data_IF_630704916251
#
_entry.id   IF_630704916251
#
_cell.length_a   1.000
_cell.length_b   1.000
_cell.length_c   1.000
_cell.angle_alpha   90.00
_cell.angle_beta   90.00
_cell.angle_gamma   90.00
#
_symmetry.space_group_name_H-M   'P 1'
#
loop_
_entity.id
_entity.type
_entity.pdbx_description
1 polymer ?
#
# COMPACT_ATOMS: atom_id res chain seq x y z
N UNK A 1 2.96 -2.44 22.70
CA UNK A 1 3.52 -1.29 22.33
C UNK A 1 4.93 -2.15 21.25
N UNK A 2 4.97 -1.38 20.03
CA UNK A 2 5.65 -1.90 18.65
C UNK A 2 7.03 -1.41 19.82
N UNK A 3 8.37 -1.92 19.36
CA UNK A 3 9.47 -2.20 19.14
C UNK A 3 9.89 -1.10 18.86
N UNK A 4 10.63 0.34 19.60
CA UNK A 4 11.38 1.81 18.63
C UNK A 4 12.35 1.01 17.65
N UNK A 5 12.59 -0.36 17.75
CA UNK A 5 13.33 0.07 16.21
C UNK A 5 12.85 -0.93 15.39
N UNK A 6 11.72 -1.56 15.28
CA UNK A 6 10.44 -1.65 14.41
C UNK A 6 10.07 -0.58 13.83
N UNK A 7 9.47 0.40 14.56
CA UNK A 7 9.11 1.60 13.81
C UNK A 7 9.81 2.46 13.37
N UNK A 8 10.96 2.49 13.57
CA UNK A 8 12.26 3.08 12.44
C UNK A 8 12.45 2.67 11.29
N UNK A 9 12.57 1.00 11.22
CA UNK A 9 12.72 0.53 9.91
C UNK A 9 11.79 0.20 9.40
N UNK A 10 10.34 0.04 9.88
CA UNK A 10 9.00 0.40 8.94
C UNK A 10 8.61 2.16 8.25
N UNK A 11 9.45 3.14 9.09
CA UNK A 11 9.42 4.38 8.77
C UNK A 11 10.27 4.65 7.43
N UNK A 12 11.55 4.19 7.78
CA UNK A 12 12.60 3.85 6.58
C UNK A 12 12.02 3.74 5.39
N UNK A 13 11.59 2.03 5.44
CA UNK A 13 11.07 1.44 4.17
C UNK A 13 9.59 2.23 3.18
N UNK A 14 9.05 2.92 4.68
CA UNK A 14 7.67 3.29 3.81
C UNK A 14 8.38 4.52 3.26
N UNK A 15 9.05 5.46 3.83
CA UNK A 15 9.44 6.67 3.09
C UNK A 15 10.21 6.53 1.73
N UNK A 16 11.25 5.39 1.49
CA UNK A 16 11.60 5.01 0.36
C UNK A 16 10.70 4.64 -1.04
N UNK A 17 9.52 3.46 -0.09
CA UNK A 17 8.25 3.61 -1.06
C UNK A 17 7.44 4.47 -1.16
N UNK A 18 7.59 5.39 -0.62
CA UNK A 18 6.83 7.11 -0.84
C UNK A 18 7.02 7.88 -2.13
N UNK A 19 8.92 7.78 -1.46
CA UNK A 19 9.51 8.19 -2.72
C UNK A 19 9.58 7.87 -4.74
N UNK A 20 9.11 6.47 -4.14
CA UNK A 20 9.29 5.87 -5.30
C UNK A 20 8.03 5.98 -6.06
N UNK A 21 6.95 5.83 -5.51
CA UNK A 21 5.38 6.15 -5.81
C UNK A 21 5.72 7.68 -6.56
N UNK A 22 5.95 8.56 -5.53
CA UNK A 22 5.76 10.25 -5.81
C UNK A 22 6.63 10.14 -7.77
N UNK A 23 7.97 9.81 -7.23
CA UNK A 23 8.46 9.71 -8.51
C UNK A 23 7.79 9.14 -9.85
N UNK A 24 6.97 7.74 -9.52
CA UNK A 24 6.22 7.42 -10.60
C UNK A 24 5.06 7.89 -11.19
N UNK A 25 4.90 8.76 -10.32
CA UNK A 25 3.25 9.91 -10.61
C UNK A 25 3.77 11.40 -10.87
N UNK A 26 4.91 11.59 -10.87
CA UNK A 26 5.60 12.78 -11.32
C UNK A 26 5.95 12.62 -12.69
N UNK A 27 6.33 11.42 -13.39
CA UNK A 27 7.00 10.87 -14.27
C UNK A 27 6.13 11.44 -15.57
N UNK A 28 6.83 11.95 -16.69
CA UNK A 28 6.01 12.34 -17.79
C UNK A 28 5.96 11.64 -18.80
N UNK A 29 6.81 10.44 -18.40
CA UNK A 29 7.08 9.29 -19.75
C UNK A 29 5.80 8.44 -19.95
N UNK A 30 5.35 8.31 -20.81
CA UNK A 30 4.05 7.77 -21.37
C UNK A 30 3.76 6.25 -20.64
N UNK A 31 4.89 5.65 -20.97
CA UNK A 31 5.10 4.09 -20.04
C UNK A 31 4.53 4.26 -18.90
N UNK A 32 4.67 5.29 -17.90
CA UNK A 32 4.29 4.88 -16.51
C UNK A 32 2.43 5.03 -16.48
N UNK A 33 2.25 5.71 -17.53
CA UNK A 33 0.50 5.43 -17.74
C UNK A 33 0.07 4.51 -18.29
N UNK A 34 0.62 3.69 -18.78
CA UNK A 34 0.02 1.86 -18.66
C UNK A 34 -0.76 1.70 -17.57
N UNK A 35 -1.79 0.97 -17.98
CA UNK A 35 -2.46 0.28 -16.68
C UNK A 35 -2.03 -0.70 -15.56
N UNK A 36 -0.90 -1.09 -16.22
CA UNK A 36 -0.03 -2.05 -15.39
C UNK A 36 0.50 -0.96 -13.75
N UNK A 37 0.93 0.51 -14.18
CA UNK A 37 1.18 1.27 -13.32
C UNK A 37 0.42 1.96 -12.57
N UNK A 38 -0.55 2.09 -13.26
CA UNK A 38 -1.90 2.59 -12.60
C UNK A 38 -2.34 1.37 -11.44
N UNK A 39 -2.40 0.26 -11.90
CA UNK A 39 -2.73 -0.50 -10.95
C UNK A 39 -1.26 -0.98 -10.09
N UNK A 40 -0.33 -0.67 -10.30
CA UNK A 40 0.57 -0.64 -9.40
C UNK A 40 0.48 0.37 -8.28
N UNK A 41 0.76 1.49 -9.14
CA UNK A 41 0.53 2.88 -7.62
C UNK A 41 -0.57 2.80 -6.70
N UNK A 42 -1.92 2.31 -7.25
CA UNK A 42 -3.19 2.34 -6.92
C UNK A 42 -2.82 1.14 -4.87
N UNK A 43 -2.20 0.08 -5.87
CA UNK A 43 -1.98 -1.42 -4.98
C UNK A 43 -0.74 -0.71 -3.69
N UNK A 44 -0.22 0.17 -4.30
CA UNK A 44 0.96 1.13 -3.56
C UNK A 44 0.26 1.92 -2.13
N UNK A 45 -0.79 2.97 -3.08
CA UNK A 45 -1.29 3.79 -1.72
C UNK A 45 -2.41 2.89 -0.89
N UNK A 46 -2.67 2.17 -1.48
CA UNK A 46 -3.41 0.79 -0.07
C UNK A 46 -2.19 0.06 0.69
N UNK A 47 -1.10 0.32 0.06
CA UNK A 47 0.00 -0.54 1.34
C UNK A 47 0.04 0.36 2.19
N UNK A 48 0.79 2.11 1.83
CA UNK A 48 0.83 3.18 2.42
C UNK A 48 -0.24 2.94 3.46
N UNK A 49 -1.41 3.27 3.51
CA UNK A 49 -2.65 3.12 3.65
C UNK A 49 -2.63 2.12 5.07
N UNK A 50 -2.37 0.67 5.22
CA UNK A 50 -2.08 -0.32 5.89
C UNK A 50 -1.11 0.21 6.83
N UNK A 51 0.07 0.57 6.36
CA UNK A 51 1.46 0.32 7.48
C UNK A 51 0.89 1.68 8.28
N UNK A 52 0.58 2.85 7.82
CA UNK A 52 0.17 4.35 8.42
C UNK A 52 -0.99 3.12 9.63
N UNK A 53 -2.10 3.28 9.04
CA UNK A 53 -3.15 3.04 9.95
C UNK A 53 -3.14 1.95 11.27
N UNK A 54 -1.90 0.98 10.97
CA UNK A 54 -1.72 0.09 11.52
C UNK A 54 -0.86 0.72 13.08
N UNK A 55 0.25 1.72 12.29
CA UNK A 55 0.78 2.36 13.48
C UNK A 55 0.45 3.24 14.15
N UNK A 56 -0.91 3.67 13.85
CA UNK A 56 -1.57 4.38 14.54
C UNK A 56 -2.50 3.98 15.54
N UNK A 57 -3.16 2.32 15.03
CA UNK A 57 -3.59 1.77 16.03
C UNK A 57 -2.63 1.19 16.94
N UNK A 58 -1.40 0.48 17.03
CA UNK A 58 -0.58 0.42 17.47
C UNK A 58 0.05 1.36 18.94
N UNK A 59 0.09 2.42 18.29
CA UNK A 59 0.76 3.57 19.44
C UNK A 59 -0.43 4.21 20.24
N UNK A 60 -1.68 4.09 19.62
CA UNK A 60 -2.82 4.30 20.28
C UNK A 60 -3.19 3.86 21.99
N UNK A 61 -2.90 4.62 22.98
CA UNK A 61 -3.47 4.04 23.81
C UNK A 61 -5.09 3.97 23.93
N UNK A 62 -5.55 2.83 24.22
CA UNK A 62 -7.16 2.69 24.07
C UNK A 62 -7.49 3.55 25.10
N UNK A 63 -8.20 4.52 25.23
CA UNK A 63 -8.89 4.91 26.75
C UNK A 63 -10.67 5.39 26.05
N UNK A 64 -11.53 5.06 27.35
CA UNK A 64 -12.74 4.74 27.14
C UNK A 64 -13.25 5.86 26.64
N UNK A 65 -12.65 7.35 26.16
CA UNK A 65 -13.56 8.15 25.98
C UNK A 65 -13.55 8.22 24.61
N UNK A 66 -14.76 9.13 24.48
CA UNK A 66 -16.26 9.25 23.02
C UNK A 66 -14.94 9.37 21.96
N UNK A 67 -14.14 10.30 21.76
CA UNK A 67 -12.92 10.53 20.74
C UNK A 67 -12.50 9.40 20.23
N UNK A 68 -11.75 8.97 21.62
CA UNK A 68 -10.70 7.37 20.99
C UNK A 68 -11.02 6.46 20.29
N UNK A 69 -12.44 6.16 20.63
CA UNK A 69 -12.78 4.87 20.22
C UNK A 69 -13.49 5.21 18.72
N UNK A 70 -13.41 6.58 18.64
CA UNK A 70 -14.09 6.89 16.66
C UNK A 70 -12.52 6.31 16.01
N UNK A 71 -11.56 7.20 16.16
CA UNK A 71 -10.21 7.21 15.54
C UNK A 71 -9.84 5.91 15.66
N UNK A 72 -10.15 4.61 16.49
CA UNK A 72 -9.51 3.20 16.08
C UNK A 72 -10.14 2.65 15.38
N UNK A 73 -11.96 2.81 15.75
CA UNK A 73 -12.72 2.30 14.59
C UNK A 73 -12.30 2.60 12.92
N UNK A 74 -11.82 3.82 12.81
CA UNK A 74 -12.01 4.15 11.97
C UNK A 74 -10.23 3.68 10.96
N UNK A 75 -9.49 3.96 12.19
CA UNK A 75 -7.71 3.29 11.76
C UNK A 75 -7.99 1.71 11.82
N UNK A 76 -8.78 1.08 11.96
CA UNK A 76 -8.94 -0.65 11.75
C UNK A 76 -9.62 -0.67 10.66
N UNK A 77 -10.34 -0.02 9.84
CA UNK A 77 -11.02 -0.04 8.97
C UNK A 77 -10.10 0.36 7.94
N UNK A 78 -9.58 1.53 7.85
CA UNK A 78 -8.74 1.82 6.86
C UNK A 78 -7.60 0.62 6.56
N UNK A 79 -7.42 -0.02 8.00
CA UNK A 79 -5.98 -0.74 7.94
C UNK A 79 -6.26 -1.73 7.01
N UNK A 80 -7.83 -2.63 7.34
CA UNK A 80 -8.20 -3.64 7.10
C UNK A 80 -8.39 -3.16 5.06
N UNK A 81 -9.66 -2.08 5.00
CA UNK A 81 -9.76 -2.27 3.62
C UNK A 81 -7.73 -1.84 2.59
N UNK A 82 -7.35 -1.45 3.28
CA UNK A 82 -5.77 -1.24 2.95
C UNK A 82 -5.21 -2.21 2.81
N UNK A 83 -4.64 -3.51 3.55
CA UNK A 83 -4.64 -5.09 3.72
C UNK A 83 -5.43 -5.48 2.21
N UNK A 84 -6.75 -5.85 2.40
CA UNK A 84 -7.47 -6.39 1.15
C UNK A 84 -7.73 -5.93 -0.29
N UNK A 85 -6.98 -4.43 -0.49
CA UNK A 85 -6.91 -3.45 -1.53
C UNK A 85 -5.43 -3.66 -2.35
N UNK A 86 -4.37 -4.10 -1.34
CA UNK A 86 -3.36 -4.25 -1.67
C UNK A 86 -2.84 -6.14 -2.10
N UNK A 87 -3.61 -6.44 -1.32
CA UNK A 87 -3.50 -7.89 -2.15
C UNK A 87 -4.40 -8.74 -3.31
N UNK A 88 -5.40 -8.01 -3.30
CA UNK A 88 -6.18 -7.80 -4.49
C UNK A 88 -5.18 -7.03 -5.83
N UNK A 89 -4.86 -5.89 -5.55
CA UNK A 89 -3.88 -5.56 -6.35
C UNK A 89 -2.77 -6.08 -6.93
N UNK A 90 -1.77 -6.63 -5.92
CA UNK A 90 -0.22 -7.73 -6.24
C UNK A 90 -1.42 -8.99 -6.78
N UNK A 91 -2.48 -9.44 -6.36
CA UNK A 91 -2.92 -10.45 -7.00
C UNK A 91 -3.29 -9.75 -8.90
N UNK A 92 -3.92 -8.83 -9.53
CA UNK A 92 -4.14 -8.80 -10.43
C UNK A 92 -2.69 -8.17 -10.85
N UNK A 93 -2.09 -7.59 -10.58
CA UNK A 93 -0.38 -7.44 -10.84
C UNK A 93 0.39 -8.77 -11.74
N UNK A 94 0.08 -9.68 -11.22
CA UNK A 94 0.69 -11.03 -10.88
C UNK A 94 -0.35 -11.88 -12.31
N UNK A 95 -0.99 -11.49 -12.27
CA UNK A 95 -2.14 -12.62 -13.45
C UNK A 95 -1.96 -11.77 -14.84
N UNK A 96 -2.09 -10.22 -14.80
CA UNK A 96 -1.73 -9.31 -15.77
C UNK A 96 -0.03 -10.04 -16.51
N UNK A 97 0.75 -9.79 -15.68
CA UNK A 97 2.11 -10.36 -15.65
C UNK A 97 2.68 -11.73 -16.55
N UNK A 98 1.49 -12.52 -15.97
CA UNK A 98 1.32 -14.14 -16.62
C UNK A 98 0.65 -13.77 -17.34
N UNK A 99 -0.25 -13.67 -17.99
CA UNK A 99 -1.02 -13.31 -19.54
C UNK A 99 0.03 -12.48 -20.20
N UNK A 100 0.60 -11.80 -19.98
CA UNK A 100 1.62 -10.95 -20.44
C UNK A 100 2.93 -11.77 -21.60
N UNK A 101 3.16 -12.50 -20.34
CA UNK A 101 4.26 -14.00 -20.68
C UNK A 101 3.85 -14.68 -21.54
N UNK A 102 2.69 -15.31 -21.21
CA UNK A 102 1.79 -16.33 -22.12
C UNK A 102 1.54 -16.19 -22.85
N UNK A 103 1.54 -15.04 -23.64
CA UNK A 103 1.05 -14.10 -24.82
C UNK A 103 2.02 -13.93 -25.73
N UNK A 104 3.68 -13.43 -25.14
CA UNK A 104 5.20 -13.62 -26.07
C UNK A 104 5.01 -15.03 -26.37
N UNK A 105 5.17 -15.92 -25.56
CA UNK A 105 5.67 -17.28 -26.04
C UNK A 105 4.84 -17.75 -26.93
N UNK A 106 3.16 -17.41 -27.18
CA UNK A 106 2.42 -17.57 -28.51
C UNK A 106 2.57 -17.08 -30.18
N UNK A 107 3.73 -16.01 -29.75
CA UNK A 107 3.76 -15.10 -31.21
C UNK A 107 4.54 -15.89 -32.01
N UNK A 108 5.73 -16.56 -31.04
CA UNK A 108 6.56 -17.26 -32.14
C UNK A 108 6.39 -18.71 -32.72
#
# INVERSE_FOLDING_TARGET
>A
MVGLGELIFDAFFLSLYAILLLRIITSKDGIFRTPFYIFFLTTGIYNVITVVSYHCVSQFNYSENLPTVHIFKACYILNTMGAAGSTIGKAYIAVHRYVVMRASDLSE
#
